data_IF_786394432129
#
_entry.id   IF_786394432129
#
_cell.length_a   1.000
_cell.length_b   1.000
_cell.length_c   1.000
_cell.angle_alpha   90.00
_cell.angle_beta   90.00
_cell.angle_gamma   90.00
#
_symmetry.space_group_name_H-M   'P 1'
#
loop_
_entity.id
_entity.type
_entity.pdbx_description
1 polymer ?
#
# COMPACT_ATOMS: atom_id res chain seq x y z
N UNK A 1 23.89 24.67 -50.08
CA UNK A 1 24.91 23.36 -49.76
C UNK A 1 24.13 22.06 -50.48
N UNK A 2 24.53 21.16 -51.21
CA UNK A 2 24.02 19.84 -51.77
C UNK A 2 24.48 18.55 -50.85
N UNK A 3 25.78 18.75 -49.87
CA UNK A 3 26.25 18.32 -49.06
C UNK A 3 26.29 18.71 -47.42
N UNK A 4 25.65 17.23 -46.56
CA UNK A 4 25.98 17.89 -45.35
C UNK A 4 27.13 18.36 -45.27
N UNK A 5 27.23 20.00 -43.84
CA UNK A 5 28.77 20.21 -43.25
C UNK A 5 29.66 19.39 -43.04
N UNK A 6 29.04 18.17 -42.06
CA UNK A 6 29.80 17.05 -41.31
C UNK A 6 29.93 15.52 -42.06
N UNK A 7 30.35 15.56 -43.90
CA UNK A 7 30.74 14.90 -44.53
C UNK A 7 32.51 15.18 -44.94
N UNK A 8 33.41 14.94 -45.00
CA UNK A 8 34.80 14.37 -45.35
C UNK A 8 35.01 14.91 -46.42
N UNK A 9 35.25 15.89 -47.08
CA UNK A 9 35.02 16.53 -48.62
C UNK A 9 36.62 15.13 -49.70
N UNK A 10 37.01 14.82 -48.72
CA UNK A 10 37.63 13.60 -49.63
C UNK A 10 37.02 12.21 -49.28
N UNK A 11 36.24 11.88 -48.86
CA UNK A 11 35.52 10.73 -48.42
C UNK A 11 34.26 10.79 -49.75
N UNK A 12 33.95 11.63 -50.86
CA UNK A 12 32.65 11.80 -51.53
C UNK A 12 33.24 11.38 -53.11
N UNK A 13 32.78 10.25 -53.53
CA UNK A 13 32.51 9.55 -54.63
C UNK A 13 31.64 9.65 -55.42
N UNK A 14 31.81 9.78 -56.67
CA UNK A 14 30.60 9.70 -58.01
C UNK A 14 31.00 8.58 -58.51
N UNK A 15 29.56 8.07 -58.05
CA UNK A 15 28.90 6.44 -59.30
C UNK A 15 28.19 7.46 -60.42
N UNK A 16 28.26 6.61 -61.31
CA UNK A 16 27.19 6.49 -62.63
C UNK A 16 26.18 5.23 -62.77
N UNK A 17 25.18 5.99 -63.75
CA UNK A 17 24.12 4.58 -64.00
C UNK A 17 24.10 5.24 -65.78
N UNK A 18 24.51 3.89 -67.04
CA UNK A 18 24.64 4.26 -68.03
C UNK A 18 23.24 4.31 -68.29
N UNK A 19 22.78 2.96 -68.08
CA UNK A 19 20.90 2.93 -68.40
C UNK A 19 19.85 2.47 -67.38
N UNK A 20 18.71 3.01 -67.50
CA UNK A 20 17.60 2.81 -66.52
C UNK A 20 17.36 1.18 -65.95
N UNK A 21 17.86 0.04 -67.40
CA UNK A 21 18.06 -1.28 -67.26
C UNK A 21 19.19 -1.76 -66.32
N UNK A 22 19.73 -1.09 -65.42
CA UNK A 22 20.95 -1.20 -65.04
C UNK A 22 20.67 -1.57 -63.67
N UNK A 23 21.35 -2.01 -62.39
CA UNK A 23 20.95 -1.97 -61.46
C UNK A 23 22.09 -1.86 -60.15
N UNK A 24 23.23 -1.85 -60.99
CA UNK A 24 24.51 -1.69 -60.08
C UNK A 24 24.68 0.10 -60.68
N UNK A 25 25.59 0.77 -59.69
CA UNK A 25 26.31 1.92 -59.29
C UNK A 25 27.65 1.89 -59.98
N UNK A 26 28.14 2.35 -60.93
CA UNK A 26 29.59 1.81 -61.23
C UNK A 26 30.31 3.07 -60.63
N UNK A 27 31.70 3.08 -60.61
CA UNK A 27 32.78 4.03 -60.57
C UNK A 27 32.51 4.97 -61.92
N UNK A 28 32.88 6.26 -61.56
CA UNK A 28 33.18 6.99 -63.08
C UNK A 28 34.30 6.35 -63.96
N UNK A 29 33.88 6.01 -65.21
CA UNK A 29 35.49 5.74 -65.87
C UNK A 29 36.39 6.10 -66.89
N UNK A 30 37.27 5.65 -67.73
CA UNK A 30 38.14 6.80 -67.85
C UNK A 30 38.15 7.82 -68.41
N UNK A 31 36.48 7.90 -69.66
CA UNK A 31 36.77 9.09 -70.08
C UNK A 31 35.41 10.19 -69.48
N UNK A 32 34.83 9.74 -68.10
CA UNK A 32 33.89 10.64 -67.37
C UNK A 32 35.07 10.93 -66.30
N UNK A 33 34.74 12.15 -65.60
CA UNK A 33 35.62 12.75 -64.62
C UNK A 33 35.35 13.40 -63.32
N UNK A 34 35.44 13.42 -61.80
CA UNK A 34 35.06 14.51 -61.64
C UNK A 34 36.34 15.12 -60.62
N UNK A 35 36.09 16.76 -59.91
CA UNK A 35 37.29 16.83 -59.56
C UNK A 35 36.10 18.15 -58.63
N UNK A 36 36.84 17.86 -57.12
CA UNK A 36 36.91 19.10 -55.88
C UNK A 36 37.04 20.04 -56.79
N UNK A 37 36.61 21.82 -56.42
CA UNK A 37 37.38 22.66 -57.24
C UNK A 37 37.21 23.30 -55.42
N UNK A 38 36.03 23.25 -54.92
CA UNK A 38 36.12 24.01 -53.36
C UNK A 38 35.35 23.50 -52.46
N UNK A 39 34.76 24.05 -51.48
CA UNK A 39 33.85 23.39 -50.90
C UNK A 39 32.45 23.29 -50.64
N UNK A 40 31.75 24.48 -52.23
CA UNK A 40 30.60 24.47 -52.33
C UNK A 40 30.24 23.73 -53.98
N UNK A 41 31.76 23.37 -54.41
CA UNK A 41 31.87 23.24 -55.84
C UNK A 41 32.38 21.32 -56.35
N UNK A 42 31.52 20.89 -56.89
CA UNK A 42 31.84 19.62 -57.56
C UNK A 42 31.69 20.37 -58.93
N UNK A 43 32.76 19.98 -59.81
CA UNK A 43 32.72 20.01 -61.34
C UNK A 43 32.96 18.06 -61.60
N UNK A 44 31.91 18.04 -63.02
CA UNK A 44 31.58 16.78 -63.24
C UNK A 44 31.62 16.89 -64.68
N UNK A 45 32.93 15.72 -65.31
CA UNK A 45 33.12 15.82 -66.72
C UNK A 45 32.27 14.85 -66.75
N UNK A 46 31.50 14.96 -68.18
CA UNK A 46 30.66 13.71 -68.71
C UNK A 46 30.23 13.58 -70.24
N UNK A 47 30.43 12.94 -70.99
CA UNK A 47 30.71 12.80 -72.41
C UNK A 47 29.63 12.21 -73.08
N UNK A 48 28.39 11.53 -72.34
CA UNK A 48 27.37 10.90 -72.59
C UNK A 48 26.42 11.36 -71.25
N UNK A 49 24.95 11.23 -71.88
CA UNK A 49 23.92 11.81 -70.87
C UNK A 49 23.66 10.08 -69.80
N UNK A 50 23.68 10.55 -68.28
CA UNK A 50 24.08 9.60 -67.85
C UNK A 50 23.08 10.30 -66.26
N UNK A 51 22.77 9.30 -65.42
CA UNK A 51 22.73 9.52 -64.04
C UNK A 51 23.78 9.43 -62.96
N UNK A 52 24.30 10.49 -62.34
CA UNK A 52 25.07 10.13 -61.38
C UNK A 52 24.33 10.32 -59.62
N UNK A 53 25.28 9.80 -59.20
CA UNK A 53 24.97 9.06 -57.68
C UNK A 53 25.95 9.93 -56.86
N UNK A 54 26.39 10.67 -55.98
CA UNK A 54 27.17 11.32 -55.38
C UNK A 54 27.40 10.49 -53.89
N UNK A 55 28.22 9.99 -53.56
CA UNK A 55 28.30 9.16 -51.67
C UNK A 55 29.54 9.66 -51.16
N UNK A 56 29.21 10.24 -49.70
CA UNK A 56 30.18 10.21 -48.88
C UNK A 56 29.87 9.67 -47.68
N UNK A 57 31.24 9.23 -47.10
CA UNK A 57 31.23 8.37 -46.03
C UNK A 57 31.09 9.93 -44.41
N UNK A 58 30.35 9.34 -43.75
CA UNK A 58 30.08 10.13 -42.48
C UNK A 58 31.32 9.69 -41.69
N UNK A 59 31.59 10.64 -40.81
CA UNK A 59 32.43 10.13 -38.94
C UNK A 59 31.72 9.47 -38.46
N UNK A 60 32.43 8.48 -38.15
CA UNK A 60 31.77 8.08 -36.65
C UNK A 60 31.46 9.15 -35.54
N UNK A 61 30.21 8.56 -34.84
CA UNK A 61 30.20 9.70 -33.88
C UNK A 61 31.22 9.69 -32.43
N UNK A 62 31.91 10.21 -31.71
CA UNK A 62 32.34 10.15 -31.01
C UNK A 62 32.01 10.55 -29.91
N UNK A 63 32.03 9.25 -29.18
CA UNK A 63 30.81 9.32 -27.96
C UNK A 63 31.98 8.80 -26.90
N UNK A 64 32.14 9.48 -25.71
CA UNK A 64 32.57 9.09 -24.48
C UNK A 64 31.40 8.71 -23.14
N UNK A 65 31.84 7.75 -22.51
CA UNK A 65 30.84 7.42 -21.81
C UNK A 65 31.63 6.68 -20.28
N UNK A 66 30.93 7.19 -18.97
CA UNK A 66 31.22 7.26 -18.01
C UNK A 66 30.75 5.16 -17.25
N UNK A 67 32.05 5.01 -16.74
CA UNK A 67 31.25 3.91 -16.10
C UNK A 67 29.98 4.00 -15.37
N UNK A 68 29.00 3.17 -15.60
CA UNK A 68 27.61 3.30 -14.69
C UNK A 68 28.15 3.48 -13.40
N UNK A 69 27.41 3.88 -12.34
CA UNK A 69 27.36 3.61 -10.87
C UNK A 69 25.72 3.49 -10.74
N UNK A 70 26.39 2.44 -9.63
CA UNK A 70 25.43 1.75 -9.12
C UNK A 70 24.58 1.95 -8.13
N UNK A 71 23.52 2.22 -7.99
CA UNK A 71 22.48 2.99 -6.65
C UNK A 71 21.50 1.75 -6.01
N UNK A 72 21.63 0.94 -4.73
CA UNK A 72 20.90 0.58 -4.42
C UNK A 72 19.54 1.04 -3.92
N UNK A 73 18.49 0.18 -4.68
CA UNK A 73 17.08 0.59 -3.89
C UNK A 73 16.39 -0.05 -3.54
N UNK A 74 15.02 0.03 -3.06
CA UNK A 74 13.85 -1.09 -1.64
C UNK A 74 13.82 -1.56 -2.51
N UNK A 75 13.53 -3.16 -2.29
CA UNK A 75 12.72 -4.48 -2.59
C UNK A 75 13.81 -5.14 -3.44
N UNK A 76 15.35 -4.62 -3.61
CA UNK A 76 16.52 -5.19 -4.27
C UNK A 76 16.72 -4.79 -5.44
N UNK A 77 16.06 -3.58 -5.83
CA UNK A 77 16.08 -3.11 -7.27
C UNK A 77 17.20 -2.38 -6.75
N UNK A 78 17.19 -1.87 -8.30
CA UNK A 78 18.70 -1.11 -8.68
C UNK A 78 18.57 -0.03 -10.14
N UNK A 79 19.32 1.02 -9.77
CA UNK A 79 19.69 2.44 -10.45
C UNK A 79 20.77 2.50 -10.39
N UNK A 80 20.81 2.71 -12.32
CA UNK A 80 21.88 2.94 -13.11
C UNK A 80 22.14 4.74 -12.81
N UNK A 81 23.29 5.55 -12.89
CA UNK A 81 23.67 6.32 -13.73
C UNK A 81 25.01 6.85 -13.90
N UNK A 82 24.87 7.67 -15.37
CA UNK A 82 26.37 7.28 -15.84
C UNK A 82 26.32 8.80 -16.54
N UNK A 83 27.65 9.22 -16.97
CA UNK A 83 27.36 10.75 -17.71
C UNK A 83 28.18 9.98 -19.05
N UNK A 84 27.45 10.72 -20.09
CA UNK A 84 27.69 10.75 -21.59
C UNK A 84 28.07 11.91 -21.89
N UNK A 85 29.17 12.18 -23.14
CA UNK A 85 29.50 13.19 -23.44
C UNK A 85 30.28 12.99 -24.98
N UNK A 86 30.31 14.27 -25.69
CA UNK A 86 30.32 14.60 -27.35
C UNK A 86 29.35 13.90 -28.11
N UNK A 87 29.26 13.34 -29.31
CA UNK A 87 28.12 13.89 -30.10
C UNK A 87 26.82 12.54 -29.72
N UNK A 88 26.29 12.43 -28.74
CA UNK A 88 25.35 12.03 -28.39
C UNK A 88 23.85 12.82 -28.97
N UNK A 89 23.80 13.24 -29.82
CA UNK A 89 22.57 13.62 -30.59
C UNK A 89 22.70 13.65 -31.89
N UNK A 90 23.87 13.02 -32.15
CA UNK A 90 24.24 12.71 -33.49
C UNK A 90 22.99 11.49 -34.12
N UNK A 91 22.46 11.97 -35.49
CA UNK A 91 21.40 11.03 -35.80
C UNK A 91 21.85 9.46 -35.91
N UNK A 92 22.82 9.01 -36.31
CA UNK A 92 23.84 7.79 -36.32
C UNK A 92 23.91 7.12 -35.08
N UNK A 93 24.25 7.87 -34.13
CA UNK A 93 24.01 7.35 -33.19
C UNK A 93 22.42 6.46 -32.20
N UNK A 94 22.57 5.19 -32.07
CA UNK A 94 21.03 4.78 -32.17
C UNK A 94 20.89 5.14 -30.48
N UNK A 95 21.35 5.02 -29.58
CA UNK A 95 21.40 5.52 -28.36
C UNK A 95 22.04 4.41 -27.19
N UNK A 96 21.66 4.03 -26.22
CA UNK A 96 22.28 3.03 -25.52
C UNK A 96 21.39 1.45 -24.85
N UNK A 97 22.45 0.33 -25.33
CA UNK A 97 21.56 -1.00 -24.90
C UNK A 97 22.10 -1.33 -23.36
N UNK A 98 21.15 -1.79 -22.73
CA UNK A 98 21.52 -1.62 -21.14
C UNK A 98 21.25 -3.41 -21.07
N UNK A 99 22.45 -4.14 -20.57
CA UNK A 99 22.53 -5.13 -20.42
C UNK A 99 22.66 -6.16 -19.10
N UNK A 100 22.09 -6.87 -18.47
CA UNK A 100 22.07 -7.24 -17.05
C UNK A 100 22.57 -8.76 -16.92
N UNK A 101 23.27 -8.94 -16.05
CA UNK A 101 24.09 -10.37 -15.90
C UNK A 101 23.18 -10.77 -14.63
N UNK A 102 22.33 -11.51 -13.72
CA UNK A 102 22.44 -11.73 -12.73
C UNK A 102 23.06 -13.01 -11.98
N UNK A 103 23.37 -13.50 -10.77
CA UNK A 103 24.11 -14.71 -10.31
C UNK A 103 24.43 -14.25 -9.14
N UNK A 104 24.30 -15.55 -8.26
CA UNK A 104 24.72 -15.59 -7.30
C UNK A 104 26.35 -14.92 -6.85
N UNK A 105 26.25 -14.39 -5.41
CA UNK A 105 27.85 -13.61 -4.82
C UNK A 105 29.00 -14.49 -5.51
N UNK A 106 28.96 -15.75 -5.14
CA UNK A 106 30.13 -17.01 -5.23
C UNK A 106 30.36 -17.17 -6.61
N UNK A 107 29.75 -16.70 -7.60
CA UNK A 107 29.52 -16.68 -8.88
C UNK A 107 30.46 -15.78 -9.75
N UNK A 108 31.75 -15.93 -10.65
CA UNK A 108 32.35 -15.22 -11.22
C UNK A 108 32.01 -15.11 -12.54
N UNK A 109 30.73 -14.73 -13.37
CA UNK A 109 29.93 -14.44 -14.38
C UNK A 109 29.37 -13.08 -14.08
N UNK A 110 30.36 -12.04 -14.42
CA UNK A 110 30.03 -10.62 -14.58
C UNK A 110 31.05 -10.04 -16.00
N UNK A 111 30.21 -8.47 -16.78
CA UNK A 111 30.70 -8.02 -17.51
C UNK A 111 32.54 -7.70 -17.35
N UNK A 112 32.91 -8.32 -18.43
CA UNK A 112 34.89 -7.98 -17.81
C UNK A 112 34.75 -6.44 -18.64
N UNK A 113 35.67 -5.54 -18.45
CA UNK A 113 36.12 -4.34 -18.95
C UNK A 113 36.48 -4.60 -20.59
N UNK A 114 36.36 -4.01 -21.62
CA UNK A 114 36.27 -4.24 -23.03
C UNK A 114 37.55 -4.41 -23.58
N UNK A 115 38.58 -3.21 -22.62
CA UNK A 115 39.89 -3.08 -22.82
C UNK A 115 41.12 -4.37 -22.19
N UNK A 116 40.41 -5.20 -21.77
CA UNK A 116 41.06 -6.40 -20.94
C UNK A 116 40.45 -7.27 -21.99
N UNK A 117 39.72 -7.55 -21.87
CA UNK A 117 38.20 -8.63 -22.70
C UNK A 117 37.83 -7.82 -24.03
N UNK A 118 38.60 -8.19 -24.77
CA UNK A 118 38.07 -7.95 -26.79
C UNK A 118 37.45 -8.93 -27.70
N UNK A 119 37.43 -10.09 -26.84
CA UNK A 119 37.10 -11.42 -27.45
C UNK A 119 35.55 -11.04 -27.68
N UNK A 120 35.22 -11.38 -28.96
CA UNK A 120 33.84 -11.02 -30.04
C UNK A 120 33.05 -12.44 -29.17
N UNK A 121 33.53 -13.69 -29.25
CA UNK A 121 33.09 -14.69 -28.93
C UNK A 121 32.28 -14.70 -27.35
N UNK A 122 33.11 -14.04 -26.42
CA UNK A 122 33.33 -13.89 -25.41
C UNK A 122 31.86 -12.90 -25.17
N UNK A 123 32.21 -11.73 -25.39
CA UNK A 123 31.21 -10.71 -25.44
C UNK A 123 29.72 -11.24 -25.96
N UNK A 124 29.84 -11.44 -27.36
CA UNK A 124 28.53 -12.28 -28.03
C UNK A 124 27.72 -13.28 -26.92
N UNK A 125 28.65 -14.32 -26.18
CA UNK A 125 27.73 -15.01 -25.25
C UNK A 125 27.66 -14.66 -23.78
N UNK A 126 27.84 -13.24 -23.69
CA UNK A 126 27.58 -12.41 -22.10
C UNK A 126 26.54 -11.63 -22.62
N UNK A 127 26.10 -11.40 -23.85
CA UNK A 127 25.17 -10.30 -24.47
C UNK A 127 23.91 -11.03 -24.72
N UNK A 128 23.96 -12.03 -25.12
CA UNK A 128 23.20 -12.98 -25.22
C UNK A 128 21.93 -13.36 -24.36
N UNK A 129 20.96 -12.91 -24.61
CA UNK A 129 19.22 -12.86 -23.55
C UNK A 129 19.34 -12.34 -22.43
N UNK A 130 20.76 -11.11 -22.52
CA UNK A 130 20.82 -10.06 -21.48
C UNK A 130 20.38 -9.23 -21.86
N UNK A 131 19.96 -8.83 -22.58
CA UNK A 131 19.26 -7.09 -23.09
C UNK A 131 18.00 -6.99 -22.18
N UNK A 132 18.38 -5.92 -21.41
CA UNK A 132 16.98 -5.33 -20.47
C UNK A 132 16.71 -3.96 -20.81
N UNK A 133 16.86 -3.20 -21.60
CA UNK A 133 16.35 -2.11 -21.63
C UNK A 133 17.58 -1.18 -23.26
N UNK A 134 16.58 -0.54 -23.91
CA UNK A 134 17.05 0.12 -25.25
C UNK A 134 16.84 1.39 -24.76
N UNK A 135 17.51 2.54 -24.73
CA UNK A 135 17.67 3.77 -24.43
C UNK A 135 17.74 4.82 -25.10
N UNK A 136 17.24 5.87 -25.25
CA UNK A 136 17.61 6.76 -26.26
C UNK A 136 18.82 7.55 -25.44
N UNK A 137 19.91 8.71 -26.98
CA UNK A 137 21.35 8.66 -26.77
C UNK A 137 21.21 9.77 -25.24
N UNK A 138 20.06 10.63 -25.24
CA UNK A 138 19.71 11.53 -24.21
C UNK A 138 19.68 11.34 -23.00
N UNK A 139 19.58 9.74 -22.32
CA UNK A 139 19.49 9.19 -21.26
C UNK A 139 20.55 8.91 -20.41
N UNK A 140 20.74 9.40 -19.05
CA UNK A 140 22.04 8.97 -18.32
C UNK A 140 21.27 8.44 -17.18
N UNK A 141 20.16 8.09 -16.80
CA UNK A 141 20.09 7.05 -15.90
C UNK A 141 18.92 5.90 -16.10
N UNK A 142 18.42 4.57 -15.76
CA UNK A 142 17.69 3.94 -15.84
C UNK A 142 17.70 3.30 -14.18
N UNK A 143 16.47 2.94 -14.26
CA UNK A 143 15.72 1.84 -13.34
C UNK A 143 15.23 0.10 -13.18
N UNK A 144 16.20 -0.28 -13.40
CA UNK A 144 15.65 -2.01 -13.28
C UNK A 144 14.50 -2.22 -11.88
N UNK A 145 13.40 -2.16 -12.84
CA UNK A 145 12.63 -2.58 -12.01
C UNK A 145 12.07 -4.02 -10.97
N UNK A 146 12.82 -5.30 -12.17
CA UNK A 146 12.77 -6.21 -11.48
C UNK A 146 14.17 -6.54 -10.43
N UNK A 147 13.00 -6.55 -9.15
CA UNK A 147 14.06 -7.16 -7.93
C UNK A 147 15.02 -8.05 -8.35
N UNK A 148 15.92 -8.12 -6.99
CA UNK A 148 17.37 -8.97 -7.20
C UNK A 148 16.75 -9.18 -5.45
N UNK A 149 16.40 -11.40 -5.81
CA UNK A 149 16.44 -11.87 -4.47
C UNK A 149 17.99 -11.20 -3.71
N UNK A 150 17.43 -12.41 -2.42
CA UNK A 150 18.25 -12.13 -1.31
C UNK A 150 19.78 -12.78 -1.38
N UNK A 151 20.58 -12.60 -1.88
CA UNK A 151 21.85 -13.44 -2.02
C UNK A 151 22.04 -13.51 -3.54
N UNK A 152 21.37 -12.86 -4.69
CA UNK A 152 21.48 -12.29 -5.99
C UNK A 152 22.00 -11.31 -5.96
N UNK A 153 23.24 -11.34 -7.09
CA UNK A 153 23.74 -10.07 -7.60
C UNK A 153 23.81 -9.76 -8.88
N UNK A 154 23.92 -8.95 -9.66
CA UNK A 154 24.40 -8.07 -10.93
C UNK A 154 25.07 -7.37 -11.14
N UNK A 155 25.39 -7.57 -12.64
CA UNK A 155 26.32 -7.12 -13.25
C UNK A 155 25.49 -6.17 -14.63
N UNK A 156 26.38 -4.73 -14.62
CA UNK A 156 25.31 -3.88 -16.09
C UNK A 156 26.48 -4.25 -16.90
N UNK A 157 25.89 -3.27 -17.98
CA UNK A 157 26.43 -2.70 -19.28
C UNK A 157 26.20 -2.40 -19.94
N UNK A 158 26.57 -0.75 -20.18
CA UNK A 158 25.60 0.00 -20.69
C UNK A 158 26.91 0.17 -22.30
N UNK A 159 26.11 -0.28 -23.26
CA UNK A 159 26.82 0.03 -24.43
C UNK A 159 26.24 0.92 -25.61
N UNK A 160 26.29 1.67 -26.16
CA UNK A 160 26.04 3.07 -27.36
C UNK A 160 25.90 1.22 -28.31
N UNK A 161 25.23 1.70 -28.98
CA UNK A 161 24.55 1.36 -30.25
C UNK A 161 24.13 2.30 -31.55
N UNK A 162 24.29 1.74 -32.57
CA UNK A 162 24.30 2.45 -33.96
C UNK A 162 23.06 2.54 -34.17
N UNK A 163 22.47 3.26 -35.14
CA UNK A 163 21.15 3.96 -35.65
C UNK A 163 19.91 2.33 -36.29
N UNK A 164 20.67 0.98 -36.50
CA UNK A 164 20.32 0.10 -36.56
C UNK A 164 20.04 -0.41 -35.27
N UNK A 165 20.64 -0.29 -34.24
CA UNK A 165 20.20 -1.19 -32.68
C UNK A 165 21.32 -2.20 -32.36
N UNK A 166 22.62 -2.25 -33.68
CA UNK A 166 23.49 -3.08 -33.33
C UNK A 166 24.28 -2.75 -31.96
N UNK A 167 24.67 -3.27 -31.31
CA UNK A 167 25.46 -2.50 -29.89
C UNK A 167 27.54 -3.07 -30.34
N UNK A 168 28.00 -1.72 -29.63
CA UNK A 168 29.49 -1.66 -30.08
C UNK A 168 29.87 -1.89 -29.20
N UNK A 169 30.29 -3.26 -28.32
CA UNK A 169 30.75 -3.99 -27.35
C UNK A 169 32.67 -3.50 -26.84
N UNK A 170 32.95 -2.46 -27.79
CA UNK A 170 34.04 -2.41 -27.18
C UNK A 170 34.08 -1.35 -27.40
N UNK A 171 33.15 -0.43 -27.06
CA UNK A 171 32.97 0.87 -26.51
C UNK A 171 32.07 0.78 -25.39
N UNK A 172 31.95 -0.19 -24.69
CA UNK A 172 31.06 -0.67 -23.63
C UNK A 172 31.42 -0.31 -22.32
N UNK A 173 30.33 0.12 -21.44
CA UNK A 173 30.95 0.85 -19.71
C UNK A 173 30.42 -0.29 -19.12
N UNK A 174 31.13 -0.89 -18.08
CA UNK A 174 30.24 -1.87 -17.14
C UNK A 174 30.24 -1.32 -15.52
N UNK A 175 29.44 -1.80 -14.90
CA UNK A 175 29.46 -1.18 -13.41
C UNK A 175 30.29 -2.01 -12.67
N UNK A 176 30.78 -1.06 -11.61
CA UNK A 176 32.24 -1.40 -11.18
C UNK A 176 31.66 -1.46 -9.74
N UNK A 177 32.69 -2.28 -8.82
CA UNK A 177 33.04 -2.62 -7.76
C UNK A 177 33.99 -2.28 -6.54
N UNK A 178 33.97 -1.50 -5.92
CA UNK A 178 35.76 -1.17 -5.52
C UNK A 178 36.59 -0.68 -6.42
N UNK A 179 36.51 0.09 -7.98
CA UNK A 179 37.13 0.18 -8.82
C UNK A 179 37.51 -0.87 -10.07
N UNK A 180 36.52 -2.38 -9.78
CA UNK A 180 37.02 -3.12 -10.60
C UNK A 180 35.69 -3.70 -11.10
N UNK A 181 35.54 -4.55 -12.22
CA UNK A 181 34.71 -5.10 -12.64
C UNK A 181 33.89 -5.92 -11.74
N UNK A 182 32.53 -6.30 -11.36
CA UNK A 182 31.98 -6.85 -10.58
C UNK A 182 30.62 -7.15 -10.24
N UNK A 183 30.21 -7.92 -9.24
CA UNK A 183 28.77 -8.53 -8.97
C UNK A 183 28.40 -7.17 -7.72
N UNK A 184 27.53 -6.61 -7.76
CA UNK A 184 26.92 -5.55 -6.97
C UNK A 184 25.51 -6.67 -6.59
N UNK A 185 25.09 -6.84 -5.21
CA UNK A 185 23.67 -7.50 -4.77
C UNK A 185 22.92 -6.56 -4.54
N UNK A 186 21.58 -6.66 -4.85
CA UNK A 186 20.13 -6.21 -4.20
C UNK A 186 19.91 -6.53 -2.69
N UNK A 187 19.64 -5.28 -2.37
CA UNK A 187 19.02 -5.49 -0.85
C UNK A 187 17.47 -5.61 -1.10
N UNK A 188 17.15 -6.90 -0.71
CA UNK A 188 15.64 -6.79 -0.56
C UNK A 188 15.08 -7.54 0.90
N UNK A 189 15.94 -7.62 1.73
CA UNK A 189 15.70 -7.61 3.50
C UNK A 189 14.86 -6.50 3.93
N UNK A 190 13.87 -6.89 4.54
CA UNK A 190 13.11 -5.79 5.24
C UNK A 190 14.05 -5.94 6.91
N UNK A 191 13.94 -3.98 7.27
CA UNK A 191 14.81 -4.71 8.95
C UNK A 191 13.76 -5.02 9.56
N UNK A 192 14.63 -5.82 10.76
CA UNK A 192 13.44 -6.34 11.74
C UNK A 192 13.98 -5.74 13.21
N UNK A 193 13.23 -4.68 13.10
CA UNK A 193 13.52 -3.63 14.67
C UNK A 193 12.46 -3.22 15.65
N UNK A 194 12.35 -3.54 16.63
CA UNK A 194 11.22 -3.24 17.72
C UNK A 194 11.47 -2.27 18.38
N UNK A 195 10.33 -1.18 18.68
CA UNK A 195 10.58 0.24 19.59
C UNK A 195 10.05 -0.66 21.17
N UNK A 196 10.66 0.10 22.03
CA UNK A 196 10.32 -0.29 23.14
C UNK A 196 9.48 0.63 24.28
N UNK A 197 8.69 0.19 24.85
CA UNK A 197 7.95 1.14 25.99
C UNK A 197 6.97 2.00 25.11
N UNK A 198 6.52 1.70 24.08
CA UNK A 198 5.34 2.51 22.78
C UNK A 198 4.37 2.59 23.97
N UNK A 199 3.83 4.03 24.17
CA UNK A 199 2.85 4.02 25.16
C UNK A 199 1.90 5.73 24.45
N UNK A 200 0.80 6.01 24.66
CA UNK A 200 -0.43 6.68 24.56
C UNK A 200 -0.63 7.94 25.39
N UNK A 201 -0.31 8.64 25.83
CA UNK A 201 -0.87 9.67 26.69
C UNK A 201 -1.82 11.10 26.12
N UNK A 202 -3.44 11.18 26.73
CA UNK A 202 -4.37 11.36 25.63
C UNK A 202 -4.89 12.75 26.79
N UNK A 203 -4.98 13.92 26.39
CA UNK A 203 -5.19 15.71 27.39
C UNK A 203 -6.30 15.88 26.56
N UNK A 204 -7.43 16.02 27.50
CA UNK A 204 -8.49 17.12 26.60
C UNK A 204 -8.44 18.84 27.68
N UNK A 205 -8.77 19.52 26.61
CA UNK A 205 -8.32 21.33 26.90
C UNK A 205 -9.74 21.33 26.68
N UNK A 206 -10.52 21.93 27.93
CA UNK A 206 -11.35 22.41 28.49
C UNK A 206 -11.27 24.03 28.15
N UNK A 207 -10.46 24.89 27.52
CA UNK A 207 -10.37 26.49 27.50
C UNK A 207 -11.38 26.71 26.22
N UNK A 208 -12.31 27.43 26.77
CA UNK A 208 -13.27 28.33 25.73
C UNK A 208 -12.46 28.63 24.18
N UNK A 209 -10.87 29.12 24.90
CA UNK A 209 -10.03 29.21 23.19
C UNK A 209 -10.36 27.93 22.42
N UNK A 210 -10.53 27.15 22.46
CA UNK A 210 -10.44 25.79 21.71
C UNK A 210 -11.52 25.72 21.01
N UNK A 211 -12.77 25.44 21.82
CA UNK A 211 -14.17 25.15 21.48
C UNK A 211 -14.27 26.47 20.67
N UNK A 212 -13.54 27.76 20.33
CA UNK A 212 -14.10 28.75 19.90
C UNK A 212 -13.40 29.04 18.40
N UNK A 213 -12.46 28.53 18.15
CA UNK A 213 -11.56 28.25 17.11
C UNK A 213 -12.56 27.16 16.14
N UNK A 214 -13.18 26.45 16.48
CA UNK A 214 -14.27 25.16 15.44
C UNK A 214 -15.62 25.02 15.89
N UNK A 215 -16.29 25.92 16.51
CA UNK A 215 -17.31 25.19 17.46
C UNK A 215 -17.66 24.21 17.61
N UNK A 216 -16.50 23.60 17.88
CA UNK A 216 -16.51 21.58 18.34
C UNK A 216 -15.75 21.15 19.83
N UNK A 217 -16.17 20.90 20.64
CA UNK A 217 -15.42 19.85 21.79
C UNK A 217 -15.01 18.82 21.31
N UNK A 218 -15.10 18.29 20.35
CA UNK A 218 -14.65 16.88 19.90
C UNK A 218 -13.31 16.65 19.48
N UNK A 219 -12.86 17.97 19.06
CA UNK A 219 -11.69 18.62 18.21
C UNK A 219 -10.50 18.94 19.34
N UNK A 220 -10.57 18.93 21.22
CA UNK A 220 -9.74 19.73 21.68
C UNK A 220 -9.40 18.50 22.65
N UNK A 221 -8.70 17.98 21.76
CA UNK A 221 -7.83 16.36 22.45
C UNK A 221 -6.67 16.50 21.59
N UNK A 222 -5.39 16.48 22.71
CA UNK A 222 -3.97 16.44 22.37
C UNK A 222 -3.62 15.08 22.94
N UNK A 223 -3.05 14.35 21.89
CA UNK A 223 -2.20 12.87 22.31
C UNK A 223 -1.31 13.20 21.79
N UNK A 224 0.07 12.37 22.74
CA UNK A 224 1.30 12.68 22.75
C UNK A 224 1.60 10.59 22.95
N UNK A 225 2.03 10.27 21.79
CA UNK A 225 2.93 9.18 21.76
C UNK A 225 4.64 8.91 22.33
N UNK A 226 4.94 7.92 22.89
CA UNK A 226 6.09 7.87 23.64
C UNK A 226 6.61 6.75 23.35
N UNK A 227 8.15 6.27 22.69
CA UNK A 227 8.86 4.98 22.81
C UNK A 227 10.02 4.92 22.85
N UNK A 228 11.12 3.94 23.05
CA UNK A 228 12.20 4.20 23.06
C UNK A 228 12.74 3.51 21.80
N UNK A 229 13.82 4.56 21.05
CA UNK A 229 14.77 3.55 19.93
C UNK A 229 15.57 2.29 20.26
N UNK A 230 15.70 1.40 19.50
CA UNK A 230 16.33 0.11 19.86
C UNK A 230 17.87 0.54 18.92
N UNK A 231 19.02 0.02 19.61
CA UNK A 231 19.99 0.09 18.64
C UNK A 231 20.03 -0.35 16.90
N UNK A 232 20.83 0.44 16.38
CA UNK A 232 21.02 0.10 14.31
C UNK A 232 21.34 -0.81 14.48
N UNK A 233 20.97 -1.51 13.16
CA UNK A 233 21.25 -2.94 12.98
C UNK A 233 22.76 -3.25 12.29
N UNK A 234 23.44 -4.01 11.83
CA UNK A 234 24.57 -3.70 11.95
C UNK A 234 24.95 -3.81 10.35
N UNK A 235 24.33 -3.34 9.39
CA UNK A 235 24.21 -3.04 7.69
C UNK A 235 24.19 -1.83 7.72
N UNK A 236 23.26 -0.84 8.82
CA UNK A 236 22.89 0.53 8.60
C UNK A 236 22.20 0.92 9.54
N UNK A 237 22.16 2.88 9.79
CA UNK A 237 21.23 3.22 10.53
C UNK A 237 20.03 2.93 10.51
N UNK A 238 19.19 3.27 11.33
CA UNK A 238 17.67 2.55 10.59
C UNK A 238 17.37 3.98 10.75
N UNK A 239 15.74 4.42 10.39
CA UNK A 239 14.54 5.30 10.53
C UNK A 239 13.55 4.41 10.56
N UNK A 240 12.34 5.77 10.44
CA UNK A 240 11.22 5.09 10.98
C UNK A 240 10.00 5.40 10.61
N UNK A 241 9.24 5.45 10.05
CA UNK A 241 8.09 5.31 9.39
C UNK A 241 6.49 5.09 10.60
N UNK A 242 6.03 6.40 10.92
CA UNK A 242 4.28 6.06 11.63
C UNK A 242 3.05 6.39 11.20
N UNK A 243 2.70 5.54 11.11
CA UNK A 243 1.22 5.32 10.38
C UNK A 243 0.29 5.48 11.60
N UNK A 244 -1.01 5.68 10.53
CA UNK A 244 -2.42 6.09 11.71
C UNK A 244 -3.20 4.88 11.15
N UNK A 245 -3.99 3.81 11.87
CA UNK A 245 -5.37 3.51 10.96
C UNK A 245 -6.41 3.32 12.29
N UNK A 246 -7.32 3.10 11.59
CA UNK A 246 -8.85 3.17 12.89
C UNK A 246 -9.17 2.04 12.90
N UNK A 247 -9.17 0.75 12.00
CA UNK A 247 -9.19 -0.47 12.28
C UNK A 247 -7.90 -1.45 11.44
N UNK A 248 -7.54 -2.06 12.88
CA UNK A 248 -6.72 -3.40 12.03
C UNK A 248 -7.17 -4.59 11.90
N UNK A 249 -7.25 -5.12 10.38
CA UNK A 249 -7.52 -6.09 10.02
C UNK A 249 -6.39 -7.21 10.36
N UNK A 250 -6.47 -8.30 10.77
CA UNK A 250 -5.24 -9.30 10.92
C UNK A 250 -3.68 -9.46 9.82
N UNK A 251 -4.15 -8.87 8.55
CA UNK A 251 -3.39 -8.83 7.85
C UNK A 251 -3.80 -6.94 6.85
N UNK A 252 -2.62 -6.43 7.37
CA UNK A 252 -2.65 -4.64 6.54
C UNK A 252 -1.53 -4.82 6.23
N UNK A 253 -1.45 -4.36 5.20
CA UNK A 253 -0.39 -3.62 4.38
C UNK A 253 -0.14 -2.09 4.04
N UNK A 254 0.84 -1.84 4.66
CA UNK A 254 0.83 -0.15 5.15
C UNK A 254 1.38 0.37 3.39
N UNK A 255 1.71 -0.15 2.54
CA UNK A 255 2.42 -0.15 1.28
C UNK A 255 1.27 1.03 0.40
N UNK A 256 0.04 1.13 0.90
CA UNK A 256 -1.12 1.92 0.21
C UNK A 256 -1.36 3.17 1.42
N UNK A 257 -0.74 3.45 2.49
CA UNK A 257 -1.05 4.36 2.84
C UNK A 257 -0.11 5.10 3.34
N UNK A 258 -0.36 6.40 3.50
CA UNK A 258 0.65 7.29 3.59
C UNK A 258 0.91 7.34 4.95
N UNK A 259 1.86 7.87 5.19
CA UNK A 259 2.13 7.80 7.00
C UNK A 259 2.50 9.21 7.59
N UNK A 260 2.17 9.36 9.30
CA UNK A 260 1.76 10.52 9.40
C UNK A 260 2.98 11.36 9.96
N UNK A 261 4.38 10.46 9.92
CA UNK A 261 5.48 10.88 10.05
C UNK A 261 6.13 10.25 9.09
N UNK A 262 7.74 10.37 8.61
CA UNK A 262 8.28 9.44 7.54
C UNK A 262 9.90 9.95 8.10
N UNK A 263 10.34 9.57 8.11
CA UNK A 263 12.03 9.50 8.10
C UNK A 263 12.46 9.73 9.79
N UNK A 264 11.65 9.26 10.83
CA UNK A 264 12.30 9.82 12.04
C UNK A 264 13.42 9.16 12.52
N UNK A 265 14.37 9.56 12.67
CA UNK A 265 16.30 9.02 12.72
C UNK A 265 15.94 8.22 13.74
N UNK A 266 16.39 7.06 14.00
CA UNK A 266 17.07 5.95 15.33
C UNK A 266 18.10 6.63 15.68
N UNK A 267 17.98 7.19 16.86
CA UNK A 267 19.00 7.91 18.31
C UNK A 267 18.66 6.48 19.03
N UNK A 268 20.07 5.65 19.47
CA UNK A 268 19.89 4.45 20.26
C UNK A 268 19.60 4.91 21.56
N UNK A 269 18.87 4.23 22.43
CA UNK A 269 18.77 4.61 23.75
C UNK A 269 17.69 6.18 24.19
N UNK A 270 17.46 7.17 23.42
CA UNK A 270 16.88 7.77 23.33
C UNK A 270 15.13 7.47 23.44
N UNK A 271 14.43 8.60 23.59
CA UNK A 271 13.20 8.72 23.91
C UNK A 271 12.28 9.17 22.67
N UNK A 272 11.65 8.65 21.85
CA UNK A 272 10.89 9.27 20.72
C UNK A 272 9.71 9.53 21.07
N UNK A 273 9.31 10.50 20.39
CA UNK A 273 7.90 11.58 20.98
C UNK A 273 6.86 11.45 19.50
N UNK A 274 5.89 11.74 19.79
CA UNK A 274 5.16 12.19 18.66
C UNK A 274 3.69 12.88 19.28
N UNK A 275 3.53 14.05 18.60
CA UNK A 275 2.18 14.77 19.35
C UNK A 275 1.00 15.24 17.87
N UNK A 276 -0.52 14.82 18.43
CA UNK A 276 -0.91 15.07 17.61
C UNK A 276 -2.37 15.98 18.07
N UNK A 277 -2.97 16.62 17.17
CA UNK A 277 -4.27 17.15 17.97
C UNK A 277 -5.44 16.87 17.33
N UNK A 278 -6.83 17.37 17.89
CA UNK A 278 -7.69 17.02 17.40
C UNK A 278 -8.38 17.80 16.58
N UNK A 279 -7.40 19.46 16.47
CA UNK A 279 -7.52 20.23 15.68
C UNK A 279 -7.46 20.34 14.17
N UNK A 280 -6.23 19.38 14.11
CA UNK A 280 -6.06 19.33 12.34
C UNK A 280 -7.28 18.48 11.84
N UNK A 281 -6.96 18.71 9.83
CA UNK A 281 -8.02 18.15 9.30
C UNK A 281 -8.15 16.21 9.41
N UNK A 282 -7.12 16.20 9.72
CA UNK A 282 -7.24 14.39 10.01
C UNK A 282 -6.79 14.17 11.33
N UNK A 283 -7.26 15.14 12.37
CA UNK A 283 -7.14 15.07 13.78
C UNK A 283 -7.99 13.78 14.35
N UNK A 284 -7.54 13.71 15.72
CA UNK A 284 -7.96 12.85 16.68
C UNK A 284 -9.05 13.47 16.85
N UNK A 285 -10.36 12.22 17.50
CA UNK A 285 -11.88 12.16 17.89
C UNK A 285 -11.94 11.42 19.07
N UNK A 286 -12.93 11.75 19.90
CA UNK A 286 -13.39 10.58 20.80
C UNK A 286 -14.33 9.80 20.34
N UNK A 287 -14.21 8.68 21.11
CA UNK A 287 -15.40 8.01 20.80
C UNK A 287 -14.95 6.85 19.53
N UNK A 288 -13.29 7.03 19.11
CA UNK A 288 -12.71 6.42 17.92
C UNK A 288 -11.56 5.08 18.68
N UNK A 289 -11.18 4.61 18.15
CA UNK A 289 -10.00 3.85 18.22
C UNK A 289 -8.86 4.05 16.97
N UNK A 290 -7.83 4.59 17.32
CA UNK A 290 -6.73 4.39 16.35
C UNK A 290 -5.60 3.45 16.60
N UNK A 291 -4.79 2.84 15.59
CA UNK A 291 -3.30 1.92 15.83
C UNK A 291 -2.82 2.68 15.07
N UNK A 292 -1.77 3.13 16.13
CA UNK A 292 -0.45 4.07 15.76
C UNK A 292 0.81 2.96 15.62
N UNK A 293 1.00 2.75 14.57
CA UNK A 293 2.32 1.48 14.23
C UNK A 293 3.82 2.34 13.58
N UNK A 294 4.60 1.96 14.52
CA UNK A 294 6.18 2.58 13.74
C UNK A 294 6.30 1.49 13.27
N UNK A 295 7.48 1.38 11.70
CA UNK A 295 8.08 0.43 10.69
C UNK A 295 9.50 0.81 11.03
N UNK A 296 10.03 -0.03 10.76
CA UNK A 296 11.51 0.50 10.86
C UNK A 296 11.71 0.34 9.22
N UNK A 297 12.80 1.57 9.21
CA UNK A 297 13.10 1.75 7.50
C UNK A 297 14.91 1.32 7.30
N UNK A 298 15.54 0.90 6.71
CA UNK A 298 17.05 0.51 6.66
C UNK A 298 17.60 1.27 5.79
N UNK A 299 18.81 1.59 6.05
CA UNK A 299 19.80 2.69 4.54
C UNK A 299 19.47 2.29 3.13
N UNK A 300 19.05 1.67 2.74
CA UNK A 300 18.26 1.74 1.25
C UNK A 300 16.81 1.82 0.71
N UNK A 301 15.89 2.02 2.00
CA UNK A 301 14.67 2.38 2.06
C UNK A 301 13.75 1.43 2.27
N UNK A 302 14.42 -0.21 2.73
CA UNK A 302 13.02 -1.27 2.28
C UNK A 302 12.63 -0.86 4.36
N UNK A 303 11.61 -1.26 4.21
CA UNK A 303 10.47 -1.20 5.01
C UNK A 303 9.84 -2.43 4.91
N UNK A 304 9.22 -3.03 6.43
CA UNK A 304 7.79 -3.72 6.70
C UNK A 304 7.20 -3.48 7.00
N UNK A 305 6.48 -3.38 5.99
CA UNK A 305 4.62 -2.90 5.80
C UNK A 305 3.76 -3.67 5.74
N UNK A 306 3.97 -5.14 6.70
CA UNK A 306 2.89 -6.18 6.67
C UNK A 306 2.93 -6.35 8.02
N UNK A 307 1.85 -5.85 8.84
CA UNK A 307 2.28 -5.56 10.09
C UNK A 307 0.99 -6.53 10.52
N UNK A 308 1.69 -7.63 11.88
CA UNK A 308 1.17 -8.26 12.78
C UNK A 308 0.67 -7.82 14.04
N UNK A 309 -0.85 -7.84 14.28
CA UNK A 309 -0.95 -7.40 15.89
C UNK A 309 -1.50 -8.71 16.92
N UNK A 310 -1.19 -8.63 18.04
CA UNK A 310 -0.14 -7.54 18.73
C UNK A 310 1.52 -7.44 18.48
N UNK A 311 1.77 -6.28 18.11
CA UNK A 311 3.54 -6.03 18.26
C UNK A 311 3.78 -5.00 19.04
N UNK A 312 4.99 -4.74 19.83
CA UNK A 312 5.66 -3.89 20.56
C UNK A 312 5.49 -2.59 19.70
N UNK A 313 5.29 -2.85 18.19
CA UNK A 313 5.86 -1.10 17.21
C UNK A 313 3.78 -0.85 17.21
N UNK A 314 3.10 -1.72 17.57
CA UNK A 314 1.91 -1.09 17.59
C UNK A 314 1.24 -0.79 19.05
N UNK A 315 0.74 0.86 19.18
CA UNK A 315 -0.15 1.34 20.15
C UNK A 315 -1.54 1.75 19.82
N UNK A 316 -2.24 0.77 20.42
CA UNK A 316 -3.72 0.56 20.69
C UNK A 316 -4.30 1.69 21.44
N UNK A 317 -4.69 3.10 20.78
CA UNK A 317 -5.26 4.30 21.47
C UNK A 317 -6.94 4.18 21.30
N UNK A 318 -7.44 3.85 22.54
CA UNK A 318 -9.26 4.68 22.62
C UNK A 318 -9.25 6.21 23.27
N UNK A 319 -9.93 6.79 22.13
CA UNK A 319 -10.54 8.24 23.30
C UNK A 319 -11.08 8.02 23.61
N UNK A 320 -11.45 8.52 24.99
CA UNK A 320 -12.58 8.52 25.97
C UNK A 320 -13.14 9.55 25.75
N UNK A 321 -14.64 10.36 25.66
CA UNK A 321 -14.94 11.25 25.88
C UNK A 321 -14.59 11.81 27.34
N UNK A 322 -14.32 12.99 27.25
CA UNK A 322 -14.04 13.52 28.75
C UNK A 322 -14.90 15.11 28.76
N UNK A 323 -14.97 15.25 27.51
CA UNK A 323 -16.09 16.54 27.51
C UNK A 323 -17.12 16.75 29.13
N UNK A 324 -18.00 15.65 28.79
CA UNK A 324 -18.99 15.29 30.21
C UNK A 324 -18.31 15.42 31.80
N UNK A 325 -17.34 15.05 31.53
CA UNK A 325 -16.59 15.58 33.16
C UNK A 325 -16.14 17.12 33.67
N UNK A 326 -16.30 17.49 32.77
CA UNK A 326 -15.98 18.86 33.42
C UNK A 326 -16.91 19.85 32.92
N UNK A 327 -18.18 19.31 32.32
CA UNK A 327 -19.47 20.12 31.94
C UNK A 327 -20.89 19.32 32.25
N UNK A 328 -20.10 18.81 33.65
CA UNK A 328 -21.74 18.07 34.61
C UNK A 328 -22.83 18.50 34.78
N UNK A 329 -22.69 20.28 35.15
CA UNK A 329 -23.46 21.61 35.32
C UNK A 329 -24.70 21.55 34.25
N UNK A 330 -24.20 20.85 32.93
CA UNK A 330 -25.26 20.67 31.58
C UNK A 330 -26.26 19.51 32.00
N UNK A 331 -25.78 18.86 32.43
CA UNK A 331 -26.78 17.38 32.55
C UNK A 331 -27.38 17.93 33.47
N UNK A 332 -28.88 17.80 32.84
CA UNK A 332 -30.27 17.97 33.85
C UNK A 332 -30.23 17.02 34.70
N UNK A 333 -30.67 17.91 36.26
CA UNK A 333 -30.66 16.68 37.23
C UNK A 333 -31.84 15.93 36.81
N UNK A 334 -31.98 14.73 37.22
CA UNK A 334 -32.84 13.44 37.18
C UNK A 334 -34.46 14.43 37.59
N UNK A 335 -35.03 14.47 36.85
CA UNK A 335 -36.94 15.00 37.76
C UNK A 335 -36.69 14.64 38.74
N UNK A 336 -36.87 15.66 39.96
CA UNK A 336 -37.36 15.14 40.98
C UNK A 336 -38.52 14.02 41.02
N UNK A 337 -38.35 12.79 41.71
CA UNK A 337 -39.50 12.12 41.37
C UNK A 337 -40.60 12.51 41.74
N UNK A 338 -41.64 12.21 41.13
CA UNK A 338 -43.27 12.53 41.02
C UNK A 338 -43.58 12.60 42.71
N UNK A 339 -44.04 13.57 43.34
CA UNK A 339 -44.83 13.60 44.39
C UNK A 339 -45.66 12.22 44.86
N UNK A 340 -45.59 11.69 45.44
CA UNK A 340 -46.53 10.29 45.83
C UNK A 340 -47.91 11.30 46.07
N UNK A 341 -48.93 10.32 45.71
CA UNK A 341 -50.64 10.83 45.87
C UNK A 341 -50.58 11.20 47.11
N UNK A 342 -51.51 12.61 47.25
CA UNK A 342 -51.33 12.79 48.34
C UNK A 342 -50.39 12.79 49.15
N UNK A 343 -48.71 13.46 49.66
CA UNK A 343 -47.98 13.30 50.03
C UNK A 343 -47.54 11.93 50.83
N UNK A 344 -48.24 10.74 50.39
CA UNK A 344 -48.53 9.44 51.14
C UNK A 344 -47.36 8.46 49.99
N UNK A 345 -46.28 7.98 51.22
CA UNK A 345 -45.29 7.08 50.22
C UNK A 345 -46.06 6.07 49.87
N UNK A 346 -46.76 5.30 50.27
CA UNK A 346 -47.34 3.88 50.09
C UNK A 346 -47.96 4.33 48.55
N UNK A 347 -48.78 4.60 48.99
CA UNK A 347 -49.84 5.52 48.20
C UNK A 347 -49.10 5.61 46.56
N UNK A 348 -47.91 6.24 46.46
CA UNK A 348 -46.72 6.20 45.27
C UNK A 348 -46.21 4.82 44.78
N UNK A 349 -45.71 3.90 46.03
CA UNK A 349 -45.44 2.68 45.82
C UNK A 349 -46.84 2.13 45.48
N UNK A 350 -47.98 1.90 45.53
CA UNK A 350 -48.91 1.26 45.10
C UNK A 350 -49.33 1.52 43.48
N UNK A 351 -49.33 2.73 43.33
CA UNK A 351 -49.55 3.28 41.64
C UNK A 351 -48.01 2.83 41.33
N UNK A 352 -47.12 2.91 41.27
CA UNK A 352 -46.11 2.02 40.81
C UNK A 352 -45.77 0.69 40.56
N UNK A 353 -46.77 0.32 41.61
CA UNK A 353 -46.56 -1.00 41.07
C UNK A 353 -47.74 -1.89 40.46
N UNK A 354 -48.78 -0.92 40.53
CA UNK A 354 -50.29 -1.07 39.86
C UNK A 354 -50.16 -0.76 38.37
N UNK A 355 -48.67 -0.22 37.74
CA UNK A 355 -48.41 0.11 36.64
C UNK A 355 -47.66 -1.44 36.18
N UNK A 356 -47.26 -2.47 37.00
CA UNK A 356 -46.40 -3.44 36.82
C UNK A 356 -47.45 -4.64 36.22
N UNK A 357 -47.61 -5.25 34.86
CA UNK A 357 -48.26 -6.31 34.38
C UNK A 357 -48.11 -7.34 35.55
N UNK A 358 -47.36 -7.93 36.40
CA UNK A 358 -46.82 -8.76 36.79
C UNK A 358 -48.05 -8.28 38.23
N UNK A 359 -47.94 -7.69 38.72
CA UNK A 359 -48.64 -7.00 39.83
C UNK A 359 -50.28 -6.93 39.75
N UNK A 360 -50.75 -6.73 38.34
CA UNK A 360 -52.16 -6.37 38.16
C UNK A 360 -52.82 -8.05 37.88
N UNK A 361 -52.03 -8.80 37.30
CA UNK A 361 -52.37 -10.48 37.24
C UNK A 361 -52.61 -10.98 38.44
N UNK A 362 -51.63 -10.81 39.45
CA UNK A 362 -52.03 -10.91 40.93
C UNK A 362 -53.20 -10.67 41.15
N UNK A 363 -53.22 -9.52 41.30
CA UNK A 363 -53.94 -8.59 41.93
C UNK A 363 -55.78 -9.45 41.47
N UNK A 364 -55.88 -9.73 40.47
CA UNK A 364 -57.07 -9.68 39.03
C UNK A 364 -57.03 -11.46 39.70
N UNK A 365 -56.02 -12.59 39.82
CA UNK A 365 -56.48 -13.45 40.49
C UNK A 365 -56.72 -13.98 41.91
N UNK A 366 -56.01 -12.88 42.82
CA UNK A 366 -56.53 -12.38 44.02
C UNK A 366 -58.19 -12.44 43.94
N UNK A 367 -58.67 -11.55 43.25
CA UNK A 367 -60.06 -11.35 43.25
C UNK A 367 -60.52 -12.20 42.91
N UNK A 368 -60.68 -12.59 41.80
CA UNK A 368 -61.12 -14.32 40.79
C UNK A 368 -61.65 -14.90 42.46
N UNK A 369 -60.41 -14.96 43.45
CA UNK A 369 -60.63 -16.27 44.00
C UNK A 369 -60.98 -15.77 45.23
N UNK A 370 -61.36 -14.84 45.29
CA UNK A 370 -62.50 -14.14 46.82
C UNK A 370 -63.36 -14.48 46.55
N UNK A 371 -63.68 -13.73 45.01
CA UNK A 371 -65.18 -14.09 44.67
C UNK A 371 -65.53 -15.31 44.43
N UNK A 372 -64.99 -16.03 43.66
CA UNK A 372 -65.82 -17.69 43.68
C UNK A 372 -65.77 -18.31 45.29
N UNK A 373 -65.00 -17.60 46.74
CA UNK A 373 -65.08 -18.09 47.90
C UNK A 373 -66.19 -17.40 48.38
N UNK A 374 -66.44 -16.30 48.64
CA UNK A 374 -67.04 -15.63 49.47
C UNK A 374 -68.95 -15.28 48.66
N UNK A 375 -68.83 -15.88 47.39
CA UNK A 375 -69.74 -15.59 46.17
C UNK A 375 -69.83 -16.59 45.86
N UNK A 376 -69.34 -17.30 44.93
CA UNK A 376 -69.47 -18.57 44.41
C UNK A 376 -69.65 -19.96 45.00
N UNK A 377 -69.15 -20.35 46.11
CA UNK A 377 -68.84 -21.36 46.28
C UNK A 377 -70.76 -21.64 47.27
N UNK A 378 -70.78 -20.96 48.19
CA UNK A 378 -72.14 -20.47 48.78
C UNK A 378 -73.41 -20.96 48.08
N UNK A 379 -73.19 -20.10 46.54
CA UNK A 379 -74.17 -20.31 45.39
C UNK A 379 -74.24 -21.62 45.13
N UNK A 380 -73.12 -22.29 44.99
CA UNK A 380 -72.96 -24.03 44.56
C UNK A 380 -73.28 -24.54 45.77
N UNK A 381 -72.79 -24.43 46.88
CA UNK A 381 -73.20 -24.85 48.25
C UNK A 381 -75.02 -25.10 47.79
N UNK A 382 -75.81 -23.98 48.13
CA UNK A 382 -77.25 -23.68 47.62
C UNK A 382 -77.94 -24.50 46.46
N UNK A 383 -77.05 -24.59 45.37
CA UNK A 383 -77.37 -25.25 44.35
C UNK A 383 -77.65 -26.44 44.58
N UNK A 384 -76.65 -27.00 45.17
CA UNK A 384 -75.86 -28.89 45.33
C UNK A 384 -77.12 -29.31 46.39
N UNK A 385 -77.21 -28.33 47.72
CA UNK A 385 -78.85 -28.90 48.37
C UNK A 385 -79.85 -28.74 48.04
N UNK A 386 -80.09 -28.02 47.09
CA UNK A 386 -81.37 -28.02 46.31
C UNK A 386 -81.47 -29.16 45.16
N UNK A 387 -80.90 -29.22 44.71
CA UNK A 387 -80.70 -30.74 43.66
C UNK A 387 -80.31 -32.11 44.65
N UNK A 388 -79.75 -32.17 45.70
CA UNK A 388 -79.76 -32.94 46.61
C UNK A 388 -81.28 -33.76 47.54
N UNK A 389 -81.66 -32.33 47.48
CA UNK A 389 -83.23 -32.59 47.82
C UNK A 389 -83.92 -32.86 46.62
N UNK A 390 -84.11 -32.51 45.16
CA UNK A 390 -84.13 -32.82 44.32
C UNK A 390 -84.39 -34.55 44.19
N UNK A 391 -83.16 -34.96 44.00
CA UNK A 391 -82.70 -36.21 43.94
C UNK A 391 -83.44 -37.03 45.26
N UNK A 392 -82.98 -36.63 46.25
CA UNK A 392 -83.83 -37.47 47.62
C UNK A 392 -85.25 -37.46 47.60
N UNK A 393 -85.82 -36.12 46.92
CA UNK A 393 -87.15 -36.33 46.49
C UNK A 393 -87.52 -37.57 45.14
N UNK A 394 -86.72 -37.72 44.11
CA UNK A 394 -86.92 -39.25 42.91
C UNK A 394 -86.47 -40.30 43.98
N UNK A 395 -85.73 -40.49 44.56
CA UNK A 395 -85.05 -41.75 44.96
C UNK A 395 -86.08 -41.93 46.01
N UNK A 396 -87.12 -41.24 47.03
CA UNK A 396 -88.48 -41.87 47.50
C UNK A 396 -89.40 -41.90 46.53
N UNK A 397 -89.52 -41.75 45.36
CA UNK A 397 -90.32 -42.17 44.47
C UNK A 397 -90.10 -43.17 43.78
N UNK A 398 -89.08 -43.33 43.44
CA UNK A 398 -88.23 -44.67 43.09
C UNK A 398 -89.31 -46.05 43.40
N UNK A 399 -90.18 -46.64 41.90
CA UNK A 399 -90.96 -47.76 42.76
C UNK A 399 -89.93 -49.14 42.90
N UNK A 400 -90.60 -49.62 43.89
CA UNK A 400 -90.17 -50.84 44.39
C UNK A 400 -90.23 -52.40 43.38
N UNK A 401 -89.42 -52.04 42.20
CA UNK A 401 -89.50 -53.24 41.38
C UNK A 401 -88.47 -53.02 40.28
N UNK A 402 -87.31 -52.86 40.49
CA UNK A 402 -86.41 -52.90 39.41
C UNK A 402 -85.00 -53.74 40.03
N UNK A 403 -85.60 -54.43 40.73
CA UNK A 403 -83.75 -55.12 41.75
C UNK A 403 -84.31 -56.92 40.78
N UNK A 404 -84.66 -57.14 39.86
CA UNK A 404 -84.84 -58.70 39.35
C UNK A 404 -84.54 -58.02 37.75
N UNK A 405 -84.29 -56.93 37.06
CA UNK A 405 -83.85 -56.95 35.71
C UNK A 405 -82.15 -56.93 35.65
N UNK A 406 -81.91 -56.17 36.64
CA UNK A 406 -80.27 -55.91 36.09
C UNK A 406 -79.07 -57.15 36.57
N UNK A 407 -79.92 -58.09 36.91
CA UNK A 407 -78.97 -59.71 37.33
C UNK A 407 -78.65 -60.21 36.14
N UNK A 408 -79.59 -59.81 35.25
CA UNK A 408 -79.36 -60.59 33.81
C UNK A 408 -78.54 -60.05 32.63
N UNK A 409 -77.96 -58.77 33.00
CA UNK A 409 -77.30 -57.92 32.47
C UNK A 409 -75.38 -58.35 32.65
N UNK A 410 -74.69 -58.56 33.73
CA UNK A 410 -73.61 -58.98 33.93
C UNK A 410 -73.02 -60.58 34.20
N UNK A 411 -73.84 -61.53 33.69
CA UNK A 411 -73.65 -62.90 32.99
C UNK A 411 -73.08 -62.93 31.70
#
# INVERSE_FOLDING_TARGET
NLLPDNVPRDSLQVHQLVSYGEADWDPLDTDDSYRLIDNDTLRVHITENMDLLLVGELPSPEIDLTNPILTQLPDGKMRLDWNATGDIANPYFGGWNVYRLTSPITASTYFPDPSETSSEFTWGGLLQDTLSASLGGTTSYWVDERPLETGICSSYAVIPTDRTGNPDYLAAKVSLVEGLPGLTCGDAINPNADVSGFSSSIVYNNDTACYERYLDWNRCYELTLTWNWPDNEPDGELSWNLYRIEQMSGDVDLRYIEPIASGLQNIPGEQGTFSQTGIENNGISPYRTYYYILTPLDSVGNEDTIIQYPSQNVERVYIEDQYWQYNEHRIPEPPEPEAPPYDVEWLGELQDYMDIENFQIAGMIMLLTIIINFIGLPLILKKRKRMKRVLAKRAGKAPEDLDEDFQDFFN
#
